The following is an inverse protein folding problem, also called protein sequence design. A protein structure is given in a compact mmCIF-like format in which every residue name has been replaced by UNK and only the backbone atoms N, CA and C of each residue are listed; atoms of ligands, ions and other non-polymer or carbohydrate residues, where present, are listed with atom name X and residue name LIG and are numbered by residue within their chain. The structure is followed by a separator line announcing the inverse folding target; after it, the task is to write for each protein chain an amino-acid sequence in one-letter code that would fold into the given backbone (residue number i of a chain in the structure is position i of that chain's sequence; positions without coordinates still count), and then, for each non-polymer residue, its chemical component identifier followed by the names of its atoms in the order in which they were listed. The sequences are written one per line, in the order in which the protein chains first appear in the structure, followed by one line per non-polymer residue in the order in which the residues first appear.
data_IF_584508661115
#
_entry.id   IF_584508661115
#
_cell.length_a   1.000
_cell.length_b   1.000
_cell.length_c   1.000
_cell.angle_alpha   90.00
_cell.angle_beta   90.00
_cell.angle_gamma   90.00
#
_symmetry.space_group_name_H-M   'P 1'
#
loop_
_entity.id
_entity.type
_entity.pdbx_description
1 polymer ?
#
# COMPACT_ATOMS: atom_id res chain seq x y z
N UNK A 1 1.86 2.06 -14.32
CA UNK A 1 2.73 1.33 -15.68
C UNK A 1 3.14 0.58 -15.75
N UNK A 2 3.65 -0.26 -14.59
CA UNK A 2 4.41 -1.21 -14.24
C UNK A 2 3.55 -2.82 -14.63
N UNK A 3 3.91 -4.03 -15.59
CA UNK A 3 3.14 -4.82 -15.65
C UNK A 3 3.48 -6.26 -14.49
N UNK A 4 4.93 -6.20 -14.58
CA UNK A 4 5.57 -6.99 -13.87
C UNK A 4 5.06 -6.37 -12.26
N UNK A 5 4.18 -8.03 -11.74
CA UNK A 5 3.56 -7.14 -10.44
C UNK A 5 5.02 -7.41 -8.77
N UNK A 6 6.12 -7.44 -8.94
CA UNK A 6 6.78 -7.49 -8.20
C UNK A 6 7.99 -6.12 -8.31
N UNK A 7 8.01 -5.34 -9.25
CA UNK A 7 8.46 -4.53 -10.12
C UNK A 7 7.27 -3.44 -9.36
N UNK A 8 6.18 -3.17 -9.84
CA UNK A 8 5.10 -2.89 -9.08
C UNK A 8 5.34 -2.55 -7.70
N UNK A 9 5.20 -3.64 -6.93
CA UNK A 9 5.81 -3.74 -5.92
C UNK A 9 6.55 -3.13 -5.29
N UNK A 10 7.65 -3.31 -6.06
CA UNK A 10 9.12 -2.09 -6.12
C UNK A 10 8.93 -0.40 -5.45
N UNK A 11 7.74 -0.74 -6.88
CA UNK A 11 7.75 1.28 -7.06
C UNK A 11 6.90 1.55 -5.62
N UNK A 12 5.85 0.74 -5.29
CA UNK A 12 5.22 1.06 -3.77
C UNK A 12 6.28 1.29 -2.82
N UNK A 13 7.33 0.46 -2.84
CA UNK A 13 8.25 0.44 -1.53
C UNK A 13 8.71 1.91 -1.64
N UNK A 14 9.30 2.27 -3.25
CA UNK A 14 9.68 3.55 -2.72
C UNK A 14 9.03 4.87 -2.89
N UNK A 15 7.28 4.98 -2.89
CA UNK A 15 6.10 5.56 -2.39
C UNK A 15 6.38 5.75 -0.64
N UNK A 16 6.47 4.69 -0.09
CA UNK A 16 6.08 4.17 1.04
C UNK A 16 7.70 5.17 1.97
N UNK A 17 8.78 4.64 1.49
CA UNK A 17 9.85 5.06 1.92
C UNK A 17 9.81 6.31 1.86
N UNK A 18 9.60 7.57 1.36
CA UNK A 18 9.11 8.04 0.64
C UNK A 18 8.30 9.26 1.92
N UNK A 19 7.05 8.22 2.21
CA UNK A 19 6.15 8.85 3.14
C UNK A 19 6.62 9.04 4.81
N UNK A 20 7.05 7.86 4.57
CA UNK A 20 8.21 7.99 5.93
C UNK A 20 9.23 8.95 6.20
N UNK A 21 10.21 9.41 5.13
CA UNK A 21 11.36 10.31 5.33
C UNK A 21 10.32 11.60 5.11
N UNK A 22 9.26 11.73 4.72
CA UNK A 22 8.38 12.69 4.96
C UNK A 22 8.28 13.29 6.60
N UNK A 23 7.57 12.19 7.29
CA UNK A 23 7.36 12.10 8.81
C UNK A 23 8.47 12.46 9.37
N UNK A 24 9.54 11.90 9.00
CA UNK A 24 10.73 11.91 10.48
C UNK A 24 11.26 13.10 9.68
N UNK A 25 11.23 13.76 8.56
CA UNK A 25 11.78 15.36 8.08
C UNK A 25 11.02 16.25 9.16
N UNK A 26 9.40 15.69 9.09
CA UNK A 26 8.68 16.93 9.78
C UNK A 26 9.36 16.63 11.54
N UNK A 27 9.65 15.82 12.01
CA UNK A 27 10.16 15.64 13.06
C UNK A 27 11.57 15.98 13.36
N UNK A 28 12.22 16.07 12.52
CA UNK A 28 13.64 16.58 12.82
C UNK A 28 13.00 18.09 12.51
N UNK A 29 12.56 18.58 11.34
CA UNK A 29 11.85 20.05 11.73
C UNK A 29 11.36 20.68 12.58
N UNK A 30 10.74 19.55 13.26
CA UNK A 30 10.15 20.36 14.92
C UNK A 30 11.44 20.14 16.26
N UNK A 31 11.94 19.46 15.76
CA UNK A 31 13.54 19.86 16.59
C UNK A 31 14.14 21.19 16.48
N UNK A 32 14.22 21.29 15.04
CA UNK A 32 15.04 22.71 15.06
C UNK A 32 13.97 23.53 15.12
N UNK A 33 12.56 23.91 14.98
CA UNK A 33 11.57 25.02 15.66
C UNK A 33 11.15 24.76 17.17
N UNK A 34 11.98 23.89 17.73
CA UNK A 34 11.72 23.69 19.27
C UNK A 34 10.42 23.59 19.78
N UNK A 35 9.54 22.57 18.94
CA UNK A 35 7.77 22.05 18.86
C UNK A 35 7.51 20.67 19.29
N UNK A 36 7.20 20.37 20.35
CA UNK A 36 7.74 19.29 21.01
C UNK A 36 6.33 18.46 20.46
N UNK A 37 5.32 18.89 20.15
CA UNK A 37 4.21 18.20 19.27
C UNK A 37 4.61 17.87 17.99
N UNK A 38 5.05 18.74 17.02
CA UNK A 38 5.55 18.28 16.09
C UNK A 38 6.45 17.18 15.69
N UNK A 39 8.02 17.24 17.00
CA UNK A 39 8.79 16.40 17.11
C UNK A 39 7.91 14.67 17.31
N UNK A 40 7.37 14.79 18.19
CA UNK A 40 6.20 13.71 18.47
C UNK A 40 5.32 13.02 17.14
N UNK A 41 4.57 13.93 16.65
CA UNK A 41 4.20 13.73 15.48
C UNK A 41 4.64 13.18 14.48
N UNK A 42 5.77 13.48 13.93
CA UNK A 42 6.73 13.55 12.60
C UNK A 42 7.23 12.28 13.21
N UNK A 43 8.10 11.92 14.17
CA UNK A 43 8.96 10.75 14.11
C UNK A 43 7.95 9.93 14.86
N UNK A 44 6.67 9.86 15.87
CA UNK A 44 6.29 8.52 16.02
C UNK A 44 5.71 8.15 14.69
N UNK A 45 5.17 9.21 13.99
CA UNK A 45 4.39 8.99 12.90
C UNK A 45 5.29 8.20 11.70
N UNK A 46 6.10 8.57 11.27
CA UNK A 46 7.20 7.82 10.54
C UNK A 46 7.88 6.42 11.04
N UNK A 47 8.31 6.21 11.92
CA UNK A 47 8.42 4.97 12.57
C UNK A 47 7.64 4.06 12.77
N UNK A 48 5.99 4.86 13.44
CA UNK A 48 4.75 3.73 13.03
C UNK A 48 4.33 3.67 11.32
N UNK A 49 4.40 4.22 10.58
CA UNK A 49 4.52 4.00 9.36
C UNK A 49 5.81 3.18 8.58
N UNK A 50 6.84 2.97 9.28
CA UNK A 50 8.03 2.36 8.58
C UNK A 50 7.52 0.52 9.17
N UNK A 51 6.65 0.44 10.46
CA UNK A 51 6.54 -0.85 11.18
C UNK A 51 5.79 -1.51 10.40
N UNK A 52 4.31 -0.04 9.72
CA UNK A 52 3.14 -0.83 9.08
C UNK A 52 3.71 -1.17 7.71
N UNK A 53 4.38 -0.34 6.74
CA UNK A 53 5.10 -0.52 6.00
C UNK A 53 5.37 -2.18 6.00
N UNK A 54 6.53 -2.44 6.13
CA UNK A 54 7.56 -3.96 6.68
C UNK A 54 6.07 -4.82 6.67
N UNK A 55 4.65 -4.69 7.25
CA UNK A 55 3.44 -5.96 7.49
C UNK A 55 3.64 -6.27 6.30
N UNK A 56 2.43 -4.67 5.89
CA UNK A 56 1.88 -5.07 4.41
C UNK A 56 2.42 -5.11 3.36
N UNK A 57 4.03 -4.69 3.47
CA UNK A 57 4.71 -4.83 2.06
C UNK A 57 5.09 -6.89 2.51
N UNK A 58 5.23 -7.21 3.68
CA UNK A 58 5.64 -8.61 3.66
C UNK A 58 4.12 -9.58 2.83
N UNK A 59 2.78 -8.93 3.35
CA UNK A 59 1.72 -9.37 2.77
C UNK A 59 1.86 -9.57 1.70
N UNK A 60 1.98 -8.48 0.65
CA UNK A 60 1.91 -8.29 -1.06
C UNK A 60 3.12 -9.35 -1.39
N UNK A 61 4.26 -9.40 -0.96
CA UNK A 61 5.17 -9.70 -1.56
C UNK A 61 5.26 -11.74 -0.99
N UNK A 62 4.54 -11.98 0.02
CA UNK A 62 4.07 -13.58 0.24
C UNK A 62 2.59 -14.09 -0.69
N UNK A 63 2.02 -12.59 -0.90
CA UNK A 63 0.67 -12.92 -1.76
C UNK A 63 1.11 -13.17 -3.11
N UNK A 64 1.65 -12.43 -3.57
CA UNK A 64 2.05 -11.87 -5.14
C UNK A 64 3.26 -13.44 -5.30
N UNK A 65 3.96 -13.83 -4.04
CA UNK A 65 4.84 -15.47 -4.32
C UNK A 65 3.99 -16.41 -4.47
N UNK A 66 2.47 -16.68 -3.72
CA UNK A 66 2.01 -17.22 -3.64
C UNK A 66 0.85 -17.68 -5.00
N UNK A 67 0.51 -16.60 -5.94
CA UNK A 67 -0.09 -16.14 -7.14
C UNK A 67 1.19 -16.98 -8.14
N UNK A 68 2.16 -16.59 -7.88
CA UNK A 68 3.45 -17.03 -9.00
C UNK A 68 3.50 -18.25 -8.98
N UNK A 69 3.54 -19.28 -7.22
CA UNK A 69 3.46 -20.50 -6.88
C UNK A 69 2.63 -21.58 -7.99
N UNK A 70 1.67 -21.04 -8.25
CA UNK A 70 -0.03 -21.71 -8.72
C UNK A 70 0.30 -20.99 -10.11
N UNK A 71 0.71 -19.77 -10.61
CA UNK A 71 0.17 -19.67 -12.20
C UNK A 71 1.52 -19.70 -12.97
N UNK A 72 3.06 -19.52 -12.06
CA UNK A 72 4.34 -19.10 -13.67
C UNK A 72 4.05 -17.78 -13.71
N UNK A 73 3.00 -16.87 -13.66
CA UNK A 73 3.30 -15.86 -14.63
C UNK A 73 3.04 -14.47 -13.05
N UNK A 74 3.90 -13.84 -13.71
CA UNK A 74 4.56 -12.55 -12.90
C UNK A 74 4.57 -11.12 -13.52
N UNK A 75 3.63 -11.48 -14.78
CA UNK A 75 2.97 -10.12 -15.80
C UNK A 75 1.18 -10.59 -15.10
N UNK A 76 1.08 -9.20 -14.71
CA UNK A 76 -0.35 -8.56 -14.20
C UNK A 76 -1.67 -9.32 -15.60
N UNK A 77 -1.14 -8.70 -16.63
CA UNK A 77 -2.03 -8.94 -17.76
C UNK A 77 -1.99 -10.07 -18.13
N UNK A 78 -1.59 -11.51 -17.80
CA UNK A 78 -1.00 -12.73 -17.56
C UNK A 78 -2.48 -13.49 -17.03
N UNK A 79 -2.85 -12.59 -16.30
CA UNK A 79 -3.52 -13.17 -14.57
C UNK A 79 -4.98 -12.73 -14.61
N UNK A 80 -6.05 -13.22 -14.05
CA UNK A 80 -7.03 -12.84 -14.13
C UNK A 80 -8.04 -13.74 -13.45
N UNK A 81 -9.21 -13.47 -12.67
CA UNK A 81 -10.35 -14.31 -12.42
C UNK A 81 -9.70 -14.91 -11.02
N UNK A 82 -8.14 -14.95 -10.25
CA UNK A 82 -7.52 -15.90 -9.53
C UNK A 82 -8.14 -15.97 -7.89
N UNK A 83 -8.88 -14.54 -7.99
CA UNK A 83 -9.81 -14.48 -6.55
C UNK A 83 -10.80 -15.51 -6.34
N UNK A 84 -11.51 -16.08 -7.46
CA UNK A 84 -12.26 -17.29 -7.03
C UNK A 84 -11.16 -18.55 -6.82
N UNK A 85 -10.49 -18.30 -7.28
CA UNK A 85 -9.22 -19.73 -7.26
C UNK A 85 -8.42 -20.13 -6.12
N UNK A 86 -8.21 -18.69 -5.68
CA UNK A 86 -7.76 -18.52 -4.35
C UNK A 86 -7.68 -17.56 -3.26
N UNK A 87 -9.47 -17.89 -2.48
CA UNK A 87 -10.05 -16.55 -1.93
C UNK A 87 -9.49 -16.10 -1.13
N UNK A 88 -9.02 -16.78 -0.38
CA UNK A 88 -8.13 -16.74 0.80
C UNK A 88 -6.73 -15.75 0.60
N UNK A 89 -5.98 -16.22 -0.18
CA UNK A 89 -5.21 -15.45 -0.97
C UNK A 89 -5.48 -13.75 -0.94
N UNK A 90 -6.27 -14.01 -2.04
CA UNK A 90 -7.54 -12.84 -2.55
C UNK A 90 -7.91 -11.45 -1.70
N UNK A 91 -8.27 -12.18 -0.28
CA UNK A 91 -8.80 -11.51 0.92
C UNK A 91 -7.28 -10.67 1.02
N UNK A 92 -6.76 -11.63 1.22
CA UNK A 92 -5.44 -11.18 2.23
C UNK A 92 -4.70 -10.60 1.40
N UNK A 93 -4.34 -10.31 0.40
CA UNK A 93 -3.76 -9.07 -0.80
C UNK A 93 -4.45 -7.95 -0.78
N UNK A 94 -5.99 -8.42 -1.07
CA UNK A 94 -7.08 -6.98 -0.28
C UNK A 94 -6.28 -6.24 0.52
N UNK A 95 -6.47 -6.80 1.73
CA UNK A 95 -6.13 -6.09 3.34
C UNK A 95 -4.85 -5.85 3.11
N UNK A 96 -3.99 -6.12 2.25
CA UNK A 96 -2.40 -5.61 2.01
C UNK A 96 -2.63 -4.39 1.56
N UNK A 97 -3.42 -4.35 0.09
CA UNK A 97 -3.17 -3.57 -0.76
C UNK A 97 -3.95 -2.11 -0.34
N UNK A 98 -5.10 -2.82 0.64
CA UNK A 98 -6.09 -1.24 0.94
C UNK A 98 -4.74 -0.40 2.22
N UNK A 99 -4.28 -1.60 2.78
CA UNK A 99 -3.08 -1.04 3.73
C UNK A 99 -2.25 -0.26 3.24
N UNK A 100 -0.96 -1.05 2.45
CA UNK A 100 -0.93 0.24 1.62
C UNK A 100 -1.39 1.20 0.50
N UNK A 101 -2.10 0.91 0.48
CA UNK A 101 -3.12 2.60 0.09
C UNK A 101 -4.12 3.30 0.95
N UNK A 102 -3.45 2.92 2.41
CA UNK A 102 -3.88 4.15 3.35
C UNK A 102 -5.24 4.14 3.43
N UNK A 103 -6.41 2.79 3.69
CA UNK A 103 -7.31 2.84 3.41
C UNK A 103 -7.87 2.96 5.16
N UNK A 104 -8.70 3.54 5.75
CA UNK A 104 -9.40 3.07 7.34
C UNK A 104 -10.16 1.13 6.49
N UNK A 105 -9.88 1.13 7.85
CA UNK A 105 -9.52 0.66 9.29
C UNK A 105 -8.21 0.41 9.33
N UNK A 106 -6.95 0.43 8.29
CA UNK A 106 -6.21 -0.85 8.44
C UNK A 106 -4.41 0.54 8.63
N UNK A 107 -3.71 -0.34 9.25
CA UNK A 107 -2.38 0.20 9.67
C UNK A 107 -2.29 0.94 8.84
N UNK A 108 -1.67 1.30 7.67
CA UNK A 108 -1.62 2.35 6.32
C UNK A 108 -1.95 3.52 7.24
N UNK A 109 -3.39 3.82 6.91
CA UNK A 109 -3.96 4.91 7.44
C UNK A 109 -3.50 4.96 8.70
N UNK A 110 -3.29 4.33 9.67
CA UNK A 110 -3.12 4.87 11.10
C UNK A 110 -1.61 5.91 10.96
N UNK A 111 -0.59 4.97 10.18
CA UNK A 111 0.56 5.58 10.39
C UNK A 111 0.29 7.16 9.32
N UNK A 112 0.18 6.88 8.43
CA UNK A 112 -0.10 7.86 7.72
C UNK A 112 -0.90 9.54 8.13
N UNK A 113 -2.18 9.28 8.81
CA UNK A 113 -2.52 10.07 9.67
C UNK A 113 -2.14 10.69 10.68
N UNK A 114 -1.02 10.15 11.22
CA UNK A 114 -0.44 10.95 12.09
C UNK A 114 0.55 11.79 11.43
N UNK A 115 1.35 11.73 10.42
CA UNK A 115 2.18 11.76 9.53
C UNK A 115 1.38 13.26 9.36
N UNK A 116 0.19 13.35 8.14
CA UNK A 116 -0.85 14.62 8.15
C UNK A 116 -0.94 15.47 9.43
N UNK A 117 -1.03 14.91 10.70
CA UNK A 117 -1.22 16.15 11.79
C UNK A 117 -0.08 16.57 11.92
N UNK A 118 1.24 16.16 11.45
CA UNK A 118 2.65 16.65 11.62
C UNK A 118 2.73 17.48 10.52
N UNK A 119 2.12 17.74 9.42
CA UNK A 119 2.10 18.91 8.11
C UNK A 119 1.09 20.18 8.78
N UNK A 120 -0.35 19.41 9.40
CA UNK A 120 -0.99 20.70 9.76
C UNK A 120 -0.71 21.65 10.95
N UNK A 121 -0.12 20.89 12.22
CA UNK A 121 1.32 21.30 13.04
C UNK A 121 2.36 22.57 12.89
N UNK A 122 2.70 21.98 11.16
CA UNK A 122 3.47 22.52 10.63
C UNK A 122 2.98 24.04 9.79
N UNK A 123 1.96 23.49 9.73
CA UNK A 123 1.40 24.94 8.66
C UNK A 123 0.70 25.90 9.74
N UNK A 124 0.72 25.74 11.01
CA UNK A 124 0.00 26.35 11.97
C UNK A 124 1.48 26.82 12.81
N UNK A 125 2.29 27.25 12.76
CA UNK A 125 4.01 27.59 13.05
C UNK A 125 4.29 29.01 12.74
N UNK A 126 4.89 29.93 13.18
CA UNK A 126 5.33 31.02 13.63
C UNK A 126 6.39 31.17 12.32
N UNK A 127 6.67 30.26 11.66
CA UNK A 127 7.46 30.50 10.44
C UNK A 127 6.94 30.25 9.34
N UNK A 128 7.00 31.59 8.01
CA UNK A 128 6.81 32.04 7.23
C UNK A 128 6.54 30.56 5.91
N UNK A 129 7.95 29.87 6.22
CA UNK A 129 8.30 28.56 4.92
C UNK A 129 7.52 27.12 5.80
N UNK A 130 7.86 27.06 7.06
CA UNK A 130 6.83 26.07 7.55
C UNK A 130 5.40 26.19 7.26
N UNK A 131 4.54 27.20 7.27
CA UNK A 131 3.39 27.74 7.37
C UNK A 131 2.95 27.47 5.80
N UNK A 132 3.89 27.85 4.93
CA UNK A 132 3.78 27.54 3.50
C UNK A 132 3.95 25.87 2.91
N UNK A 133 5.30 25.36 3.96
CA UNK A 133 5.21 24.15 3.33
C UNK A 133 4.61 22.86 4.19
N UNK A 134 3.92 23.11 5.02
CA UNK A 134 2.48 22.39 5.99
C UNK A 134 1.75 21.93 4.82
N UNK A 135 1.10 22.96 4.08
CA UNK A 135 -0.30 22.74 3.46
C UNK A 135 -0.02 21.84 1.69
N UNK A 136 1.56 22.49 1.52
CA UNK A 136 1.84 21.73 0.08
C UNK A 136 2.23 20.06 0.15
N UNK A 137 2.99 20.23 1.71
CA UNK A 137 3.30 18.58 1.85
C UNK A 137 2.14 17.78 1.58
N UNK A 138 0.55 18.37 2.85
CA UNK A 138 -0.71 17.69 2.61
C UNK A 138 -0.93 17.56 1.59
N UNK A 139 -0.99 18.25 0.66
CA UNK A 139 -1.47 17.82 -0.79
C UNK A 139 -0.68 16.89 -1.49
N UNK A 140 0.50 17.04 -1.67
CA UNK A 140 1.84 16.20 -1.99
C UNK A 140 1.04 14.78 -1.87
N UNK A 141 1.08 14.19 -0.46
CA UNK A 141 0.66 13.05 0.15
C UNK A 141 -0.44 12.99 -0.41
N UNK A 142 -1.55 13.72 -0.45
CA UNK A 142 -3.05 13.48 -0.54
C UNK A 142 -3.35 12.43 -2.08
N UNK A 143 -2.24 13.10 -3.29
CA UNK A 143 -1.83 13.05 -4.65
C UNK A 143 -1.12 11.81 -4.60
N UNK A 144 -0.24 11.16 -3.55
CA UNK A 144 0.28 9.84 -3.72
C UNK A 144 -0.84 9.51 -3.51
N UNK A 145 -1.42 9.37 -2.10
CA UNK A 145 -2.67 8.25 -1.32
C UNK A 145 -3.57 8.11 -3.11
N UNK A 146 -4.21 9.42 -3.72
CA UNK A 146 -4.86 8.91 -4.72
C UNK A 146 -4.98 8.24 -5.78
N UNK A 147 -3.39 8.43 -6.28
CA UNK A 147 -2.02 7.92 -7.27
C UNK A 147 -2.18 5.90 -6.21
N UNK A 148 -2.39 5.79 -5.49
CA UNK A 148 -2.02 4.38 -4.25
C UNK A 148 -3.36 4.00 -4.77
N UNK A 149 -4.11 4.33 -4.46
CA UNK A 149 -5.81 3.71 -4.18
C UNK A 149 -6.04 3.44 -5.80
N UNK A 150 -5.51 4.42 -6.80
CA UNK A 150 -5.93 3.89 -8.42
C UNK A 150 -4.84 2.60 -8.38
N UNK A 151 -3.95 2.83 -8.22
CA UNK A 151 -2.71 1.45 -8.53
C UNK A 151 -3.28 0.21 -7.50
N UNK A 152 -3.92 0.31 -6.52
CA UNK A 152 -4.66 -1.13 -5.69
C UNK A 152 -5.40 -1.52 -6.32
N UNK A 153 -6.57 -0.44 -7.10
CA UNK A 153 -7.62 -0.80 -7.82
C UNK A 153 -6.98 -1.57 -9.04
N UNK A 154 -6.12 -1.34 -9.75
CA UNK A 154 -5.72 -1.79 -11.10
C UNK A 154 -4.95 -3.38 -10.46
N UNK A 155 -3.95 -3.12 -9.43
CA UNK A 155 -4.19 -4.53 -8.97
C UNK A 155 -4.73 -5.38 -8.74
N UNK A 156 -5.17 -5.02 -8.17
CA UNK A 156 -6.71 -6.26 -6.93
C UNK A 156 -7.32 -6.67 -8.54
N UNK A 157 -8.23 -5.36 -9.67
CA UNK A 157 -8.94 -5.41 -10.46
C UNK A 157 -8.75 -6.46 -11.12
N UNK A 158 -6.83 -6.15 -11.90
CA UNK A 158 -6.65 -7.14 -13.01
C UNK A 158 -6.41 -8.30 -12.72
N UNK A 159 -5.65 -8.48 -11.01
CA UNK A 159 -5.02 -9.97 -11.08
C UNK A 159 -6.02 -10.95 -10.46
N UNK A 160 -7.19 -10.35 -9.28
CA UNK A 160 -8.02 -11.44 -8.79
C UNK A 160 -9.29 -11.08 -9.62
N UNK A 161 -9.93 -10.34 -9.58
CA UNK A 161 -11.13 -10.65 -10.61
C UNK A 161 -11.30 -10.22 -11.93
N UNK A 162 -12.11 -10.48 -13.01
CA UNK A 162 -12.94 -10.51 -13.99
C UNK A 162 -12.63 -12.25 -14.37
N UNK A 163 -12.27 -12.60 -15.86
CA UNK A 163 -12.48 -13.71 -16.73
C UNK A 163 -10.59 -13.57 -16.13
N UNK A 164 -10.12 -15.37 -16.17
CA UNK A 164 -9.03 -15.54 -16.16
C UNK A 164 -8.53 -15.75 -17.56
N UNK A 165 -7.13 -14.98 -17.90
CA UNK A 165 -6.89 -15.07 -19.61
C UNK A 165 -5.92 -15.81 -19.88
N UNK A 166 -5.12 -16.89 -18.98
CA UNK A 166 -4.14 -17.53 -19.71
C UNK A 166 -5.01 -19.03 -18.86
N UNK A 167 -4.92 -20.13 -19.37
CA UNK A 167 -4.54 -21.54 -18.90
C UNK A 167 -4.51 -21.59 -17.67
N UNK A 168 -3.32 -21.24 -17.39
CA UNK A 168 -2.39 -21.23 -15.90
C UNK A 168 -2.94 -20.78 -15.08
N UNK A 169 -3.15 -19.98 -14.96
CA UNK A 169 -4.69 -18.73 -14.40
C UNK A 169 -5.92 -19.61 -14.13
N UNK A 170 -6.81 -20.11 -14.88
CA UNK A 170 -7.71 -21.00 -15.03
C UNK A 170 -7.51 -22.16 -14.11
N UNK A 171 -6.70 -22.83 -14.39
CA UNK A 171 -6.65 -24.02 -13.81
C UNK A 171 -5.63 -23.72 -12.34
N UNK A 172 -5.43 -22.73 -11.81
CA UNK A 172 -5.19 -22.44 -11.05
C UNK A 172 -4.98 -23.05 -9.61
N UNK A 173 -4.92 -23.23 -8.68
CA UNK A 173 -5.24 -23.88 -7.27
C UNK A 173 -4.91 -23.37 -5.83
N UNK A 174 -5.74 -23.72 -5.01
CA UNK A 174 -5.38 -23.25 -3.81
C UNK A 174 -3.63 -23.67 -3.38
N UNK A 175 -3.18 -21.93 -2.66
CA UNK A 175 -1.42 -21.88 -2.23
C UNK A 175 -1.62 -22.71 -1.20
N UNK A 176 -0.47 -23.59 -0.91
CA UNK A 176 -0.12 -24.47 -0.02
C UNK A 176 -0.27 -23.94 1.69
N UNK A 177 -1.03 -24.52 2.32
CA UNK A 177 -1.57 -24.31 3.68
C UNK A 177 -0.75 -22.97 4.27
N UNK A 178 1.10 -23.42 4.15
CA UNK A 178 1.95 -22.66 5.40
C UNK A 178 2.06 -21.50 3.92
N UNK A 179 2.17 -21.58 3.16
CA UNK A 179 1.88 -19.55 2.73
C UNK A 179 0.77 -18.84 2.90
N UNK A 180 -0.54 -19.87 2.96
CA UNK A 180 -1.67 -18.85 2.78
C UNK A 180 -1.88 -18.53 4.32
N UNK A 181 -1.48 -19.72 5.51
CA UNK A 181 -0.65 -19.06 6.84
C UNK A 181 -0.12 -18.16 7.11
N UNK A 182 0.93 -17.93 6.43
CA UNK A 182 1.97 -16.61 6.65
C UNK A 182 1.30 -15.42 5.75
N UNK A 183 0.75 -15.18 4.77
CA UNK A 183 0.04 -14.40 4.49
C UNK A 183 -1.33 -13.80 4.96
N UNK A 184 -1.74 -14.94 5.58
CA UNK A 184 -2.82 -14.22 6.52
C UNK A 184 -2.48 -13.98 7.63
N UNK A 185 -1.94 -14.39 8.63
CA UNK A 185 -1.49 -13.76 9.71
C UNK A 185 -0.86 -12.71 9.61
N UNK A 186 -0.11 -12.40 8.75
CA UNK A 186 0.26 -10.63 8.54
C UNK A 186 -0.57 -10.18 7.87
N UNK A 187 -1.83 -10.18 7.24
CA UNK A 187 -2.64 -9.68 6.83
C UNK A 187 -3.32 -9.28 8.12
N UNK A 188 -3.98 -10.28 9.06
CA UNK A 188 -4.37 -9.89 10.58
C UNK A 188 -3.76 -8.90 11.32
N UNK A 189 -2.32 -9.20 10.67
CA UNK A 189 -1.53 -8.03 11.82
C UNK A 189 -1.83 -6.64 11.22
N UNK A 190 -1.99 -6.56 10.26
CA UNK A 190 -2.42 -5.21 9.32
C UNK A 190 -3.62 -4.15 9.88
N UNK A 191 -4.85 -5.60 10.16
CA UNK A 191 -5.90 -5.35 10.22
C UNK A 191 -6.13 -4.55 12.04
N UNK A 192 -4.89 -5.57 12.89
CA UNK A 192 -4.79 -4.86 14.27
C UNK A 192 -4.60 -3.64 14.43
N UNK A 193 -2.93 -3.78 13.94
CA UNK A 193 -2.46 -2.52 13.43
C UNK A 193 -3.22 -1.32 13.34
N UNK A 194 -3.98 -1.05 12.47
CA UNK A 194 -5.29 -0.60 12.28
C UNK A 194 -5.96 0.26 13.46
N UNK A 195 -6.78 -0.54 13.53
CA UNK A 195 -7.52 -0.77 15.18
C UNK A 195 -6.62 -0.60 16.22
N UNK A 196 -5.49 -1.17 16.53
CA UNK A 196 -5.37 -0.80 17.73
C UNK A 196 -4.16 -0.03 17.95
N UNK A 197 -4.00 1.38 17.10
CA UNK A 197 -3.16 2.17 16.63
C UNK A 197 -3.02 3.60 17.65
N UNK A 198 -4.33 3.26 18.22
CA UNK A 198 -4.50 4.23 19.68
C UNK A 198 -4.06 4.09 21.00
N UNK A 199 -3.52 2.83 20.77
CA UNK A 199 -2.59 2.10 22.45
C UNK A 199 -1.73 1.81 21.73
N UNK A 200 -1.14 1.60 20.33
CA UNK A 200 0.04 1.45 20.08
C UNK A 200 1.19 2.52 19.38
N UNK A 201 0.38 3.85 19.25
CA UNK A 201 1.43 5.07 19.31
C UNK A 201 1.85 5.16 20.60
N UNK A 202 1.46 5.25 21.75
CA UNK A 202 1.98 5.77 22.71
C UNK A 202 2.97 4.79 22.99
N UNK A 203 2.60 3.57 23.42
CA UNK A 203 3.62 2.86 23.41
C UNK A 203 4.79 3.14 22.42
N UNK A 204 4.70 3.25 21.37
CA UNK A 204 5.95 3.52 20.40
C UNK A 204 6.75 5.36 21.07
N UNK A 205 5.54 5.95 21.23
CA UNK A 205 5.51 7.64 22.11
C UNK A 205 7.25 7.23 22.81
N UNK A 206 6.28 6.47 24.30
CA UNK A 206 7.48 5.80 25.58
C UNK A 206 8.98 5.06 24.91
N UNK A 207 9.04 5.05 23.47
CA UNK A 207 10.44 4.35 23.65
C UNK A 207 11.04 5.36 22.64
N UNK A 208 10.48 6.54 22.58
CA UNK A 208 11.16 7.62 22.16
C UNK A 208 11.97 8.73 22.82
N UNK A 209 13.17 8.34 23.04
CA UNK A 209 13.83 9.47 24.52
C UNK A 209 14.01 10.94 24.03
N UNK A 210 12.85 11.45 23.78
CA UNK A 210 12.80 12.71 23.55
C UNK A 210 11.41 13.37 24.39
N UNK A 211 11.27 15.01 25.24
CA UNK A 211 10.27 15.46 25.65
C UNK A 211 9.13 15.47 24.47
N UNK A 212 8.24 14.26 24.44
CA UNK A 212 7.43 14.26 23.54
C UNK A 212 6.12 14.48 24.25
N UNK A 213 5.41 15.43 23.89
CA UNK A 213 3.88 15.53 24.16
C UNK A 213 2.88 14.52 24.05
N UNK A 214 2.04 13.87 24.65
CA UNK A 214 1.04 12.34 23.66
C UNK A 214 0.54 13.66 22.77
N UNK A 215 0.33 13.26 21.28
CA UNK A 215 -0.29 13.29 20.17
C UNK A 215 -1.73 12.89 20.82
N UNK A 216 -2.67 13.64 21.03
CA UNK A 216 -3.65 13.13 20.79
C UNK A 216 -4.23 13.62 19.14
N UNK A 217 -4.87 12.05 19.01
CA UNK A 217 -4.98 11.90 17.76
C UNK A 217 -6.73 12.17 17.49
N UNK A 218 -7.24 13.21 17.24
CA UNK A 218 -8.48 13.93 16.84
C UNK A 218 -9.74 12.38 15.88
N UNK A 219 -9.15 11.91 15.51
CA UNK A 219 -9.71 10.28 14.76
C UNK A 219 -9.79 9.08 15.96
N UNK A 220 -10.70 8.61 15.94
CA UNK A 220 -10.91 7.13 16.81
C UNK A 220 -10.72 6.25 15.68
N UNK A 221 -9.90 5.32 15.70
CA UNK A 221 -9.75 4.54 14.60
C UNK A 221 -10.67 3.40 14.80
N UNK A 222 -10.68 2.88 16.10
CA UNK A 222 -11.98 1.78 16.36
C UNK A 222 -13.17 2.46 16.11
N UNK A 223 -13.59 3.44 16.27
CA UNK A 223 -15.12 4.24 16.03
C UNK A 223 -15.34 3.77 14.60
N UNK A 224 -13.88 5.00 13.75
CA UNK A 224 -13.78 4.18 12.20
C UNK A 224 -13.84 2.68 11.53
N UNK A 225 -13.63 2.17 12.07
CA UNK A 225 -13.67 0.78 12.09
C UNK A 225 -15.60 0.06 12.75
N UNK A 226 -16.07 0.60 13.37
CA UNK A 226 -17.20 0.42 13.64
C UNK A 226 -18.47 1.11 12.34
N UNK A 227 -18.19 2.31 12.12
CA UNK A 227 -18.66 3.20 11.43
C UNK A 227 -18.63 2.70 9.70
N UNK A 228 -17.86 2.05 9.59
CA UNK A 228 -17.23 1.15 8.34
C UNK A 228 -17.85 -0.02 8.02
N UNK A 229 -17.97 -0.77 9.55
CA UNK A 229 -18.50 -1.84 9.28
C UNK A 229 -19.88 -1.27 9.51
N UNK A 230 -20.65 -0.73 10.10
CA UNK A 230 -22.17 -0.53 10.08
C UNK A 230 -22.87 0.21 9.28
N UNK A 231 -21.97 1.10 8.55
CA UNK A 231 -22.52 1.86 7.35
C UNK A 231 -22.59 0.69 5.90
N UNK A 232 -22.22 -0.27 5.77
CA UNK A 232 -22.52 -1.51 4.64
C UNK A 232 -24.02 -2.03 5.26
N UNK A 233 -24.34 -2.51 6.42
CA UNK A 233 -25.18 -2.38 7.27
C UNK A 233 -26.74 -2.56 6.74
N UNK A 234 -26.75 -1.03 6.52
CA UNK A 234 -27.67 0.09 6.03
C UNK A 234 -28.27 -0.68 4.73
N UNK A 235 -27.98 -0.55 3.40
CA UNK A 235 -28.40 -0.89 2.39
C UNK A 235 -28.73 -2.33 2.34
N UNK A 236 -27.76 -3.42 3.40
CA UNK A 236 -28.73 -4.75 3.77
C UNK A 236 -29.75 -4.33 4.51
N UNK A 237 -29.39 -3.74 5.33
CA UNK A 237 -31.32 -4.03 6.05
C UNK A 237 -32.52 -2.78 4.74
N UNK A 238 -32.12 -2.01 4.53
CA UNK A 238 -32.91 -1.81 3.15
C UNK A 238 -33.28 -2.83 2.22
N UNK A 239 -31.63 -3.69 1.97
CA UNK A 239 -32.27 -4.32 0.82
C UNK A 239 -32.91 -5.94 1.30
N UNK A 240 -33.37 -5.74 2.68
CA UNK A 240 -33.76 -6.84 3.30
C UNK A 240 -35.54 -6.34 3.73
N UNK A 241 -35.56 -5.81 3.72
CA UNK A 241 -36.82 -4.39 3.91
C UNK A 241 -37.58 -4.50 2.85
N UNK A 242 -36.99 -3.79 1.79
CA UNK A 242 -37.54 -3.17 0.30
C UNK A 242 -37.12 -5.24 -0.77
N UNK A 243 -37.80 -6.16 -0.15
CA UNK A 243 -37.69 -7.47 -0.90
C UNK A 243 -39.04 -7.25 -1.76
N UNK A 244 -39.22 -6.67 -2.68
CA UNK A 244 -39.94 -6.41 -3.96
C UNK A 244 -39.87 -7.88 -4.80
N UNK A 245 -40.09 -7.30 -6.22
CA UNK A 245 -40.01 -8.41 -7.08
C UNK A 245 -38.81 -8.51 -7.34
N UNK A 246 -37.68 -8.91 -6.62
CA UNK A 246 -36.40 -9.42 -7.19
C UNK A 246 -36.05 -9.86 -8.66
N UNK A 247 -35.13 -10.03 -9.43
CA UNK A 247 -34.80 -11.51 -10.42
C UNK A 247 -33.78 -11.83 -9.43
N UNK A 248 -33.83 -13.13 -9.77
CA UNK A 248 -33.10 -14.28 -9.08
C UNK A 248 -31.40 -13.59 -9.45
N UNK A 249 -30.94 -14.29 -8.31
CA UNK A 249 -29.47 -14.38 -8.57
C UNK A 249 -28.71 -15.10 -9.78
N UNK A 250 -28.12 -14.46 -10.38
CA UNK A 250 -27.24 -14.68 -11.35
C UNK A 250 -25.77 -14.49 -10.77
N UNK A 251 -25.33 -15.81 -10.73
CA UNK A 251 -23.93 -16.55 -10.64
C UNK A 251 -23.03 -16.50 -11.48
N UNK A 252 -23.91 -17.30 -12.61
CA UNK A 252 -23.53 -17.62 -13.92
C UNK A 252 -24.20 -17.70 -15.06
N UNK A 253 -23.25 -17.38 -16.52
CA UNK A 253 -24.09 -16.76 -17.57
C UNK A 253 -23.06 -15.39 -18.36
N UNK A 254 -23.18 -14.95 -19.45
CA UNK A 254 -22.61 -14.37 -19.93
C UNK A 254 -22.64 -13.01 -19.46
N UNK A 255 -21.32 -12.36 -19.34
CA UNK A 255 -21.01 -10.70 -18.80
C UNK A 255 -22.36 -9.81 -20.08
N UNK A 256 -22.54 -8.68 -19.33
CA UNK A 256 -23.05 -7.66 -20.08
C UNK A 256 -22.35 -7.02 -21.49
N UNK A 257 -22.52 -7.97 -22.68
CA UNK A 257 -21.53 -7.48 -23.37
C UNK A 257 -22.18 -6.30 -24.84
N UNK A 258 -23.05 -5.06 -24.54
CA UNK A 258 -24.08 -4.82 -25.05
C UNK A 258 -24.71 -5.70 -26.39
N UNK A 259 -24.93 -7.07 -26.22
CA UNK A 259 -26.13 -8.07 -26.93
C UNK A 259 -24.96 -8.86 -27.78
N UNK A 260 -23.76 -9.34 -27.71
CA UNK A 260 -22.72 -9.67 -28.13
C UNK A 260 -22.27 -10.96 -27.58
N UNK A 261 -22.33 -11.74 -28.25
CA UNK A 261 -21.49 -12.76 -27.07
C UNK A 261 -20.07 -12.71 -26.28
N UNK A 262 -19.62 -13.26 -25.12
CA UNK A 262 -18.44 -12.57 -24.78
C UNK A 262 -17.04 -13.27 -25.41
N UNK A 263 -16.30 -12.23 -25.46
CA UNK A 263 -15.03 -12.60 -26.18
C UNK A 263 -14.02 -12.27 -25.02
N UNK A 264 -12.95 -13.60 -25.10
CA UNK A 264 -11.73 -13.44 -24.30
C UNK A 264 -10.79 -11.85 -24.41
N UNK A 265 -11.39 -11.40 -25.42
CA UNK A 265 -10.23 -10.07 -26.05
C UNK A 265 -11.43 -8.90 -24.86
N UNK A 266 -12.55 -8.83 -24.39
CA UNK A 266 -13.09 -8.01 -23.88
C UNK A 266 -13.03 -7.72 -22.23
N UNK A 267 -11.72 -8.74 -21.81
CA UNK A 267 -11.28 -8.55 -20.41
C UNK A 267 -10.29 -7.09 -20.06
N UNK A 268 -11.03 -6.38 -19.29
CA UNK A 268 -10.18 -5.21 -19.11
C UNK A 268 -8.47 -5.34 -19.12
N UNK A 269 -7.45 -4.85 -19.80
CA UNK A 269 -6.15 -5.18 -19.05
C UNK A 269 -5.39 -4.21 -18.87
N UNK A 270 -4.59 -4.41 -17.64
CA UNK A 270 -3.43 -3.24 -17.15
C UNK A 270 -2.93 -1.97 -17.79
N UNK A 271 -2.82 -2.16 -19.04
CA UNK A 271 -2.82 -1.35 -19.95
C UNK A 271 -3.65 -0.09 -20.40
N UNK A 272 -4.97 -1.11 -20.46
CA UNK A 272 -6.64 -0.41 -20.56
C UNK A 272 -6.74 0.85 -19.63
N UNK A 273 -6.34 -0.06 -18.32
CA UNK A 273 -6.85 0.62 -16.99
C UNK A 273 -6.14 1.90 -16.62
N UNK A 274 -4.72 1.72 -17.15
CA UNK A 274 -3.71 2.70 -16.59
C UNK A 274 -3.78 3.81 -17.40
N UNK A 275 -4.46 3.47 -18.74
CA UNK A 275 -3.86 4.19 -20.23
C UNK A 275 -4.28 6.16 -19.54
N UNK A 276 -5.63 6.29 -19.01
CA UNK A 276 -5.82 7.54 -18.92
C UNK A 276 -5.39 8.34 -18.18
N UNK A 277 -4.25 8.06 -16.87
CA UNK A 277 -3.28 8.57 -16.16
C UNK A 277 -2.02 8.56 -16.79
N UNK A 278 -1.53 7.72 -17.46
CA UNK A 278 -0.69 8.02 -18.42
C UNK A 278 -0.63 8.69 -19.57
N UNK A 279 -2.00 9.18 -19.98
CA UNK A 279 -2.33 10.19 -20.63
C UNK A 279 -1.95 11.82 -20.12
N UNK A 280 -2.52 12.08 -18.73
CA UNK A 280 -2.98 12.94 -17.88
C UNK A 280 -1.53 13.54 -17.11
N UNK A 281 -0.46 12.72 -17.51
CA UNK A 281 1.06 12.84 -16.63
C UNK A 281 1.71 11.98 -17.75
N UNK A 282 1.06 12.69 -19.62
CA UNK A 282 2.21 12.54 -20.51
C UNK A 282 3.11 14.31 -20.58
N UNK A 283 3.08 14.79 -19.93
CA UNK A 283 3.82 16.12 -19.98
C UNK A 283 5.04 15.68 -18.85
N UNK A 284 4.79 15.52 -17.83
CA UNK A 284 5.74 14.97 -16.66
C UNK A 284 6.20 13.61 -16.97
N UNK A 285 5.97 12.96 -17.82
CA UNK A 285 6.55 11.78 -18.04
C UNK A 285 7.67 11.73 -18.80
N UNK A 286 7.38 12.58 -20.36
CA UNK A 286 8.20 13.45 -21.33
C UNK A 286 9.43 14.08 -20.61
N UNK A 287 9.61 14.72 -19.57
CA UNK A 287 10.44 15.33 -18.95
C UNK A 287 11.25 14.50 -18.32
N UNK A 288 11.24 12.92 -17.71
CA UNK A 288 11.72 12.00 -17.61
C UNK A 288 13.43 11.79 -18.54
N UNK A 289 12.38 11.51 -19.95
CA UNK A 289 13.31 11.45 -20.83
C UNK A 289 14.50 12.25 -21.31
N UNK A 290 14.22 13.54 -20.74
CA UNK A 290 15.34 14.86 -21.00
C UNK A 290 15.87 14.72 -19.28
N UNK A 291 15.32 14.81 -18.72
CA UNK A 291 16.28 15.06 -17.41
C UNK A 291 16.81 13.19 -16.60
N UNK A 292 17.02 12.02 -17.37
CA UNK A 292 17.54 11.54 -16.92
C UNK A 292 18.99 11.67 -16.77
N UNK A 293 19.34 10.88 -15.61
CA UNK A 293 20.96 11.55 -15.05
C UNK A 293 21.71 10.36 -15.92
N UNK A 294 21.19 9.37 -16.20
CA UNK A 294 22.03 8.26 -16.77
C UNK A 294 22.58 8.70 -18.03
N UNK A 295 22.30 9.82 -18.89
CA UNK A 295 23.32 10.44 -19.67
C UNK A 295 24.63 11.18 -18.78
N UNK A 296 24.30 11.53 -17.67
CA UNK A 296 25.29 12.04 -16.46
C UNK A 296 26.40 11.11 -16.24
N UNK A 297 25.80 10.10 -15.70
CA UNK A 297 26.64 9.10 -15.08
C UNK A 297 26.42 7.51 -16.33
N UNK A 298 27.21 7.52 -17.22
CA UNK A 298 27.43 6.19 -17.80
C UNK A 298 28.13 4.99 -17.07
N UNK A 299 27.10 3.82 -16.58
CA UNK A 299 27.84 2.87 -16.37
C UNK A 299 26.33 2.57 -15.15
N UNK A 300 26.03 3.40 -14.46
CA UNK A 300 24.91 3.10 -13.38
C UNK A 300 23.90 2.16 -13.89
N UNK A 301 23.59 2.08 -14.95
CA UNK A 301 22.78 0.81 -15.51
C UNK A 301 23.57 -0.50 -16.01
N UNK A 302 24.71 -0.80 -15.56
CA UNK A 302 25.42 -2.15 -15.96
C UNK A 302 25.04 -2.57 -15.50
N UNK A 303 24.82 -4.02 -15.43
CA UNK A 303 24.47 -5.24 -14.74
C UNK A 303 25.58 -5.49 -13.60
N UNK A 304 26.87 -4.80 -13.81
CA UNK A 304 27.98 -4.54 -12.06
C UNK A 304 27.19 -3.97 -11.44
N UNK A 305 26.73 -2.87 -11.46
CA UNK A 305 26.09 -2.13 -10.58
C UNK A 305 24.89 -3.37 -9.66
N UNK A 306 24.10 -3.76 -9.95
CA UNK A 306 22.98 -4.64 -9.69
C UNK A 306 23.81 -5.57 -8.70
N UNK A 307 24.77 -6.36 -8.90
CA UNK A 307 26.08 -7.82 -8.65
C UNK A 307 26.62 -6.75 -7.40
N UNK A 308 26.94 -5.41 -7.28
CA UNK A 308 27.50 -5.06 -6.83
C UNK A 308 26.57 -4.59 -5.38
N UNK A 309 25.53 -3.86 -5.81
CA UNK A 309 24.44 -3.72 -4.62
C UNK A 309 23.94 -5.06 -3.70
N UNK A 310 23.79 -5.94 -4.88
CA UNK A 310 23.64 -7.38 -4.28
C UNK A 310 24.98 -8.03 -2.96
N UNK A 311 25.80 -7.72 -3.88
CA UNK A 311 27.08 -8.23 -2.58
C UNK A 311 27.17 -7.42 -1.37
N UNK A 312 26.66 -6.01 -1.10
CA UNK A 312 26.70 -5.09 -0.09
C UNK A 312 25.51 -5.35 0.71
N UNK A 313 24.59 -5.89 0.35
CA UNK A 313 23.10 -6.50 1.00
C UNK A 313 23.55 -7.24 1.17
N UNK A 314 24.29 -8.68 1.20
CA UNK A 314 24.71 -9.52 1.63
C UNK A 314 25.72 -9.71 2.74
N UNK A 315 26.53 -8.29 2.47
CA UNK A 315 27.21 -7.70 3.76
C UNK A 315 26.64 -7.19 4.99
N UNK A 316 25.63 -6.18 4.70
CA UNK A 316 25.27 -5.26 5.47
C UNK A 316 24.07 -6.39 6.30
N UNK A 317 23.89 -7.35 5.87
CA UNK A 317 22.59 -8.60 6.17
C UNK A 317 23.57 -9.58 7.20
N UNK A 318 24.85 -9.87 6.73
CA UNK A 318 25.79 -10.41 7.76
C UNK A 318 26.18 -9.64 9.04
N UNK A 319 26.56 -8.29 8.50
CA UNK A 319 27.09 -7.25 9.55
C UNK A 319 25.63 -7.54 11.02
N UNK A 320 24.60 -7.13 10.25
CA UNK A 320 23.50 -7.02 11.03
C UNK A 320 23.20 -8.24 11.91
N UNK A 321 23.39 -9.51 11.51
CA UNK A 321 23.43 -10.95 12.03
C UNK A 321 24.32 -10.64 12.70
N UNK A 322 25.48 -10.49 12.74
CA UNK A 322 26.67 -10.42 13.49
C UNK A 322 26.61 -9.31 14.71
N UNK A 323 25.88 -8.27 14.49
CA UNK A 323 25.38 -7.32 15.62
C UNK A 323 24.51 -8.24 16.49
N UNK A 324 23.35 -8.78 15.89
CA UNK A 324 22.37 -9.28 16.96
C UNK A 324 23.23 -10.57 17.51
N UNK A 325 23.50 -11.73 16.88
CA UNK A 325 24.38 -12.40 17.83
C UNK A 325 25.02 -11.84 19.13
N UNK A 326 26.24 -11.02 18.56
CA UNK A 326 27.31 -10.05 19.52
C UNK A 326 26.47 -9.23 20.80
N UNK A 327 25.08 -8.62 20.47
CA UNK A 327 24.70 -7.79 21.40
C UNK A 327 23.59 -8.86 22.12
N UNK A 328 23.09 -9.92 21.85
CA UNK A 328 22.42 -10.97 22.49
C UNK A 328 23.16 -12.07 22.94
N UNK A 329 24.46 -12.36 23.48
CA UNK A 329 24.89 -13.34 24.15
C UNK A 329 26.07 -12.22 24.97
#
# INVERSE_FOLDING_TARGET
MEHNIQRLLAYHTLENIGIILLGLGAGVTGIALEQPALIALGLVGGLYHLLNHSLFKSVLFLGAGSVWFRTGHRDIEKLGGIGKKMPVISIAMLVGLMAMAALPPLNGFAGEWVIYQSFFKLSNSGAFVARLLGPLLAVGLAITGALAVMCMAKVYGVTFLGAPRTKEAENATCAPLLMSVSVVALAICCVIGGVAAPWLLPMLSAAVPLPLEPANTTVSQPMITLLLIACPLLPFIIMAICKGDRLPSRSRGAAWVCGYDHEKSMVITAHGFAMPVKQAFAPVLKLRKWLNPVSLVPGWQCEGSALLFRRMALVELAVLVVIIVSRGA
#
